data_IF_817425384784
#
_entry.id   IF_817425384784
#
_cell.length_a   1.000
_cell.length_b   1.000
_cell.length_c   1.000
_cell.angle_alpha   90.00
_cell.angle_beta   90.00
_cell.angle_gamma   90.00
#
_symmetry.space_group_name_H-M   'P 1'
#
loop_
_entity.id
_entity.type
_entity.pdbx_description
1 polymer ?
#
# COMPACT_ATOMS: atom_id res chain seq x y z
N UNK A 1 -23.75 2.94 18.56
CA UNK A 1 -22.06 3.99 18.65
C UNK A 1 -21.40 3.45 17.78
N UNK A 2 -21.14 4.71 17.17
CA UNK A 2 -19.64 4.83 16.25
C UNK A 2 -18.71 4.13 16.84
N UNK A 3 -17.56 4.00 16.35
CA UNK A 3 -16.32 3.65 16.13
C UNK A 3 -15.27 4.99 16.13
N UNK A 4 -14.73 5.44 17.53
CA UNK A 4 -13.73 6.37 17.72
C UNK A 4 -12.45 6.30 17.52
N UNK A 5 -11.89 5.40 18.46
CA UNK A 5 -10.32 5.18 18.88
C UNK A 5 -10.38 3.64 19.59
N UNK A 6 -9.34 2.89 18.95
CA UNK A 6 -9.14 1.91 19.45
C UNK A 6 -8.31 2.23 21.20
N UNK A 7 -7.98 3.45 20.84
CA UNK A 7 -7.12 3.66 22.29
C UNK A 7 -7.88 4.12 23.39
N UNK A 8 -9.03 4.79 23.14
CA UNK A 8 -9.65 5.85 24.15
C UNK A 8 -11.49 5.11 23.90
N UNK A 9 -11.88 5.15 24.94
CA UNK A 9 -13.68 4.37 24.80
C UNK A 9 -14.08 5.50 24.34
N UNK A 10 -14.24 6.96 24.98
CA UNK A 10 -15.06 8.46 25.12
C UNK A 10 -13.95 9.64 24.35
N UNK A 11 -14.46 10.02 23.23
CA UNK A 11 -13.96 10.70 22.60
C UNK A 11 -13.57 12.06 23.27
N UNK A 12 -13.28 12.62 24.51
CA UNK A 12 -12.63 13.86 25.41
C UNK A 12 -11.51 12.90 25.78
N UNK A 13 -11.75 12.26 26.08
CA UNK A 13 -9.91 11.40 26.78
C UNK A 13 -9.04 11.80 25.31
N UNK A 14 -8.83 11.23 24.17
CA UNK A 14 -8.11 11.56 23.05
C UNK A 14 -7.98 13.40 22.77
N UNK A 15 -8.67 13.93 23.22
CA UNK A 15 -8.45 15.58 23.35
C UNK A 15 -7.22 15.76 24.54
N UNK A 16 -7.18 14.79 25.36
CA UNK A 16 -6.07 15.53 26.44
C UNK A 16 -4.51 14.89 26.25
N UNK A 17 -4.14 14.66 25.28
CA UNK A 17 -2.84 14.62 24.36
C UNK A 17 -2.28 15.64 24.92
N UNK A 18 -0.94 15.15 25.93
CA UNK A 18 0.11 16.30 25.91
C UNK A 18 1.34 15.91 25.44
N UNK A 19 1.64 17.43 24.87
CA UNK A 19 2.94 17.22 23.75
C UNK A 19 4.36 17.03 24.42
N UNK A 20 4.06 17.41 25.83
CA UNK A 20 5.61 17.86 26.84
C UNK A 20 5.42 16.10 27.73
N UNK A 21 6.35 15.82 27.66
CA UNK A 21 6.98 14.80 28.34
C UNK A 21 6.80 14.75 30.16
N UNK A 22 6.28 14.58 31.10
CA UNK A 22 6.74 14.76 32.11
C UNK A 22 8.12 14.71 33.02
N UNK A 23 7.88 15.75 33.84
CA UNK A 23 9.35 15.94 34.27
C UNK A 23 10.32 14.61 34.77
N UNK A 24 9.38 13.42 35.67
CA UNK A 24 9.79 12.21 36.10
C UNK A 24 9.96 10.95 35.38
N UNK A 25 10.07 11.61 33.60
CA UNK A 25 10.49 10.96 32.44
C UNK A 25 11.93 10.66 32.78
N UNK A 26 12.76 11.67 32.30
CA UNK A 26 14.20 11.59 32.35
C UNK A 26 14.96 11.06 33.59
N UNK A 27 13.95 11.25 34.68
CA UNK A 27 14.62 10.19 36.42
C UNK A 27 14.44 8.91 36.24
N UNK A 28 13.43 8.11 35.65
CA UNK A 28 12.45 7.10 35.44
C UNK A 28 13.54 6.91 34.44
N UNK A 29 14.24 6.90 33.76
CA UNK A 29 14.65 6.62 32.40
C UNK A 29 13.30 6.00 31.02
N UNK A 30 12.53 6.29 30.72
CA UNK A 30 11.37 6.43 30.79
C UNK A 30 11.24 6.85 28.83
N UNK A 31 11.55 8.04 28.91
CA UNK A 31 12.46 8.80 27.97
C UNK A 31 12.94 7.97 26.59
N UNK A 32 13.96 7.39 27.22
CA UNK A 32 14.57 6.54 26.38
C UNK A 32 14.15 5.02 25.91
N UNK A 33 13.27 4.98 27.02
CA UNK A 33 12.28 3.57 26.41
C UNK A 33 11.65 3.79 25.66
N UNK A 34 11.06 5.04 25.79
CA UNK A 34 10.01 5.53 24.34
C UNK A 34 10.82 6.35 23.33
N UNK A 35 11.67 6.75 23.15
CA UNK A 35 12.02 7.03 21.68
C UNK A 35 12.95 5.50 21.27
N UNK A 36 13.25 4.57 22.16
CA UNK A 36 13.58 3.15 21.59
C UNK A 36 12.24 2.41 20.43
N UNK A 37 10.94 2.38 20.85
CA UNK A 37 10.37 1.37 20.58
C UNK A 37 9.12 2.63 19.76
N UNK A 38 9.32 3.91 19.76
CA UNK A 38 9.19 4.68 18.59
C UNK A 38 10.20 4.95 17.38
N UNK A 39 11.28 4.49 17.66
CA UNK A 39 12.37 5.06 16.61
C UNK A 39 12.01 4.99 15.14
N UNK A 40 11.20 4.22 14.68
CA UNK A 40 11.29 3.31 13.28
C UNK A 40 9.73 4.08 12.72
N UNK A 41 9.09 4.74 13.83
CA UNK A 41 7.47 4.82 13.64
C UNK A 41 7.13 6.65 14.15
N UNK A 42 8.18 7.70 13.92
CA UNK A 42 7.95 9.16 13.75
C UNK A 42 7.03 9.09 12.88
N UNK A 43 6.70 9.08 11.78
CA UNK A 43 5.72 8.99 10.93
C UNK A 43 4.47 9.46 11.30
N UNK A 44 3.99 8.73 12.64
CA UNK A 44 2.79 8.87 13.87
C UNK A 44 2.94 9.85 14.65
N UNK A 45 3.90 10.23 14.94
CA UNK A 45 3.82 11.22 16.33
C UNK A 45 3.28 10.41 17.45
N UNK A 46 3.87 9.05 17.83
CA UNK A 46 3.40 8.02 18.95
C UNK A 46 3.89 9.14 20.32
N UNK A 47 4.95 9.81 20.47
CA UNK A 47 5.08 9.94 21.87
C UNK A 47 3.99 10.80 22.65
N UNK A 48 3.20 11.10 22.13
CA UNK A 48 2.20 11.71 22.92
C UNK A 48 0.91 11.23 23.52
N UNK A 49 1.13 9.81 22.63
CA UNK A 49 0.13 8.87 23.85
C UNK A 49 0.67 8.29 24.53
N UNK A 50 2.20 8.16 25.15
CA UNK A 50 3.02 7.89 26.35
C UNK A 50 2.81 9.23 27.16
N UNK A 51 2.56 10.18 26.83
CA UNK A 51 2.83 10.98 27.70
C UNK A 51 1.18 11.10 28.40
N UNK A 52 0.44 11.20 28.23
CA UNK A 52 -0.87 11.33 28.06
C UNK A 52 -1.53 9.81 29.13
N UNK A 53 -1.05 10.44 30.44
CA UNK A 53 -1.59 8.98 31.30
C UNK A 53 -3.63 9.05 31.74
N UNK A 54 -3.84 8.08 31.91
CA UNK A 54 -5.11 8.06 32.04
C UNK A 54 -6.04 8.30 33.49
N UNK A 55 -6.77 8.90 33.94
CA UNK A 55 -7.09 8.96 35.46
C UNK A 55 -8.24 7.73 35.50
N UNK A 56 -9.23 7.76 34.36
CA UNK A 56 -10.31 6.83 34.75
C UNK A 56 -9.92 5.08 34.45
N UNK A 57 -10.72 4.92 35.59
CA UNK A 57 -9.89 2.91 35.44
C UNK A 57 -10.51 2.23 34.88
N UNK A 58 -12.36 2.90 33.88
CA UNK A 58 -12.63 2.27 32.93
C UNK A 58 -12.01 2.29 31.81
N UNK A 59 -11.30 3.72 30.86
CA UNK A 59 -10.31 3.43 30.22
C UNK A 59 -8.98 2.97 30.43
N UNK A 60 -8.35 2.30 31.39
CA UNK A 60 -7.39 1.76 31.50
C UNK A 60 -7.92 0.30 31.42
N UNK A 61 -9.05 0.07 32.32
CA UNK A 61 -9.72 -1.66 31.62
C UNK A 61 -10.07 -1.69 30.16
N UNK A 62 -10.43 -0.67 29.79
CA UNK A 62 -10.62 -0.51 28.03
C UNK A 62 -9.36 -0.95 27.36
N UNK A 63 -7.78 -0.19 27.58
CA UNK A 63 -6.86 -0.01 26.57
C UNK A 63 -6.36 -1.64 27.10
N UNK A 64 -6.17 -2.04 28.42
CA UNK A 64 -6.06 -3.59 28.71
C UNK A 64 -6.59 -4.48 28.11
N UNK A 65 -7.77 -4.87 28.22
CA UNK A 65 -8.96 -5.04 27.24
C UNK A 65 -8.13 -5.44 25.68
N UNK A 66 -8.05 -4.35 25.25
CA UNK A 66 -7.50 -4.23 23.40
C UNK A 66 -6.01 -4.55 23.82
N UNK A 67 -5.36 -4.73 24.99
CA UNK A 67 -3.71 -5.26 24.73
C UNK A 67 -4.04 -6.59 25.00
N UNK A 68 -5.17 -7.37 25.85
CA UNK A 68 -5.24 -8.24 25.81
C UNK A 68 -5.76 -9.25 24.36
N UNK A 69 -6.49 -8.60 23.53
CA UNK A 69 -6.42 -9.00 22.36
C UNK A 69 -5.40 -9.02 21.81
N UNK A 70 -4.58 -8.73 21.89
CA UNK A 70 -3.77 -8.49 20.18
C UNK A 70 -2.28 -9.02 21.51
N UNK A 71 -2.43 -10.04 22.84
CA UNK A 71 -1.60 -11.51 22.94
C UNK A 71 -2.30 -12.32 22.15
N UNK A 72 -3.02 -12.49 21.14
CA UNK A 72 -3.30 -13.47 19.89
C UNK A 72 -2.25 -13.20 18.83
N UNK A 73 -1.81 -14.31 18.77
CA UNK A 73 -0.34 -14.21 17.65
C UNK A 73 -0.90 -13.45 16.19
N UNK A 74 -1.92 -14.29 15.90
CA UNK A 74 -2.92 -13.90 14.71
C UNK A 74 -2.93 -12.79 14.32
N UNK A 75 -4.19 -12.55 15.27
CA UNK A 75 -4.68 -10.92 15.32
C UNK A 75 -3.07 -9.79 15.30
N UNK A 76 -2.08 -9.84 16.21
CA UNK A 76 -0.98 -9.34 16.01
C UNK A 76 -0.01 -8.92 15.09
N UNK A 77 -0.12 -10.03 14.04
CA UNK A 77 0.61 -10.44 12.88
C UNK A 77 -0.32 -9.79 12.25
N UNK A 78 -1.59 -10.05 11.63
CA UNK A 78 -2.61 -9.05 10.89
C UNK A 78 -2.56 -7.67 10.91
N UNK A 79 -2.87 -7.24 12.48
CA UNK A 79 -2.11 -5.71 12.53
C UNK A 79 -1.16 -4.90 11.97
N UNK A 80 -0.04 -6.03 12.34
CA UNK A 80 1.30 -5.53 11.68
C UNK A 80 1.48 -5.39 10.58
N UNK A 81 0.91 -6.29 9.75
CA UNK A 81 0.75 -5.86 8.26
C UNK A 81 -0.11 -5.21 8.00
N UNK A 82 -1.30 -5.19 8.47
CA UNK A 82 -2.23 -3.48 8.36
C UNK A 82 -1.56 -2.28 8.01
N UNK A 83 -0.43 -2.43 9.38
CA UNK A 83 0.19 -1.08 9.58
C UNK A 83 1.38 -0.24 8.30
N UNK A 84 1.99 -1.83 8.08
CA UNK A 84 2.98 -1.63 7.05
C UNK A 84 2.42 -1.55 5.63
N UNK A 85 1.26 -2.44 5.10
CA UNK A 85 0.60 -1.78 3.48
C UNK A 85 0.37 0.05 3.71
N UNK A 86 -0.08 0.04 5.31
CA UNK A 86 -0.58 2.00 5.20
C UNK A 86 0.28 2.57 5.10
N UNK A 87 1.88 1.68 5.42
CA UNK A 87 2.83 2.76 5.23
C UNK A 87 3.81 2.90 4.17
N UNK A 88 3.47 1.41 3.44
CA UNK A 88 3.61 1.68 2.16
C UNK A 88 2.79 2.30 1.16
N UNK A 89 1.81 2.82 1.46
CA UNK A 89 0.64 3.42 0.64
C UNK A 89 1.09 4.89 0.81
N UNK A 90 1.04 5.07 1.94
CA UNK A 90 1.67 6.66 2.43
C UNK A 90 2.88 7.15 1.65
N UNK A 91 3.92 5.86 1.65
CA UNK A 91 5.20 6.37 0.94
C UNK A 91 4.84 6.65 -0.88
N UNK A 92 4.11 5.43 -1.24
CA UNK A 92 3.76 5.76 -2.54
C UNK A 92 2.89 7.04 -2.68
N UNK A 93 2.28 7.83 -2.04
CA UNK A 93 1.30 9.37 -2.33
C UNK A 93 2.50 10.51 -2.12
N UNK A 94 3.75 10.23 -1.29
CA UNK A 94 4.81 10.83 -1.15
C UNK A 94 5.26 11.22 -2.02
N UNK A 95 5.77 9.67 -2.40
CA UNK A 95 6.87 9.35 -3.80
C UNK A 95 5.80 10.25 -5.26
N UNK A 96 4.65 9.93 -5.56
CA UNK A 96 3.55 10.49 -7.16
C UNK A 96 4.20 12.21 -6.89
N UNK A 97 3.54 12.74 -5.34
CA UNK A 97 3.61 14.38 -5.48
C UNK A 97 4.88 14.71 -5.98
N UNK A 98 6.54 13.67 -5.88
CA UNK A 98 7.63 14.27 -6.02
C UNK A 98 8.25 13.94 -7.27
N UNK A 99 7.55 13.42 -8.31
CA UNK A 99 7.45 13.06 -9.61
C UNK A 99 7.75 14.03 -10.28
N UNK A 100 7.78 14.26 -11.96
CA UNK A 100 7.33 14.87 -12.46
C UNK A 100 6.80 14.32 -14.22
N UNK A 101 6.79 13.66 -14.31
CA UNK A 101 5.98 12.45 -15.83
C UNK A 101 4.01 12.24 -15.05
N UNK A 102 3.12 12.87 -15.51
CA UNK A 102 2.03 12.68 -14.94
C UNK A 102 1.48 11.32 -15.29
N UNK A 103 1.51 10.40 -16.37
CA UNK A 103 1.53 9.10 -16.27
C UNK A 103 2.17 8.34 -14.88
N UNK A 104 3.56 8.55 -14.67
CA UNK A 104 4.19 8.01 -14.12
C UNK A 104 3.51 8.62 -12.30
N UNK A 105 3.19 9.79 -12.56
CA UNK A 105 2.55 10.02 -11.10
C UNK A 105 0.90 9.40 -10.46
N UNK A 106 0.22 9.40 -12.00
CA UNK A 106 -1.17 8.63 -11.89
C UNK A 106 -0.59 7.03 -11.61
N UNK A 107 0.10 6.70 -12.49
CA UNK A 107 0.30 4.77 -11.80
C UNK A 107 1.02 4.89 -10.47
N UNK A 108 1.80 5.88 -9.70
CA UNK A 108 1.96 5.75 -8.02
C UNK A 108 0.71 5.99 -7.64
N UNK A 109 -0.14 7.14 -7.76
CA UNK A 109 -1.07 7.18 -6.87
C UNK A 109 -1.75 6.02 -6.95
N UNK A 110 -2.18 5.44 -8.29
CA UNK A 110 -3.17 3.46 -8.56
C UNK A 110 -2.75 2.94 -7.68
N UNK A 111 -0.97 2.83 -7.57
CA UNK A 111 -0.69 1.62 -6.38
C UNK A 111 -1.18 1.75 -4.87
N UNK A 112 -1.06 3.23 -4.72
CA UNK A 112 -1.19 3.88 -3.67
C UNK A 112 -2.72 3.50 -2.99
N UNK A 113 -3.96 3.44 -4.26
CA UNK A 113 -5.26 3.41 -3.98
C UNK A 113 -5.17 1.90 -3.23
N UNK A 114 -4.68 1.34 -4.36
CA UNK A 114 -4.86 -0.36 -4.14
C UNK A 114 -3.98 -0.80 -3.19
N UNK A 115 -2.92 -0.11 -3.05
CA UNK A 115 -2.73 -0.92 -1.42
C UNK A 115 -3.65 -0.70 -0.15
N UNK A 116 -4.12 0.76 -0.19
CA UNK A 116 -5.07 0.85 0.61
C UNK A 116 -6.35 0.05 0.83
N UNK A 117 -7.24 -0.19 -0.76
CA UNK A 117 -7.99 -0.74 -0.42
C UNK A 117 -7.72 -2.26 0.12
N UNK A 118 -6.62 -2.69 -0.78
CA UNK A 118 -5.93 -4.35 -0.10
C UNK A 118 -5.71 -4.37 1.43
N UNK A 119 -5.23 -3.67 1.72
CA UNK A 119 -5.17 -3.35 3.41
C UNK A 119 -6.43 -3.03 4.18
N UNK A 120 -7.70 -2.33 3.99
CA UNK A 120 -8.55 -2.21 4.88
C UNK A 120 -9.36 -3.64 4.56
N UNK A 121 -9.39 -4.24 3.14
CA UNK A 121 -10.53 -5.50 2.71
C UNK A 121 -9.83 -6.62 3.67
N UNK A 122 -8.32 -6.65 3.75
CA UNK A 122 -7.42 -7.59 4.43
C UNK A 122 -7.57 -7.54 5.89
N UNK A 123 -7.58 -6.53 6.05
CA UNK A 123 -7.90 -6.12 7.91
C UNK A 123 -9.96 -6.31 8.30
N UNK A 124 -10.37 -6.32 7.90
CA UNK A 124 -11.93 -6.30 7.65
C UNK A 124 -12.23 -7.55 7.89
N UNK A 125 -11.55 -8.54 6.72
CA UNK A 125 -11.77 -9.79 6.83
C UNK A 125 -11.31 -10.16 7.72
N UNK A 126 -9.98 -10.49 8.42
CA UNK A 126 -9.63 -11.14 9.04
C UNK A 126 -9.83 -10.65 10.44
N UNK A 127 -10.58 -9.52 11.05
CA UNK A 127 -11.29 -9.47 12.15
C UNK A 127 -12.42 -10.04 12.34
N UNK A 128 -13.18 -10.19 11.38
CA UNK A 128 -14.53 -10.77 11.19
C UNK A 128 -14.30 -12.38 11.54
N UNK A 129 -12.70 -12.98 10.78
CA UNK A 129 -12.71 -14.43 11.47
C UNK A 129 -11.93 -14.66 12.92
N UNK A 130 -11.93 -13.43 13.30
CA UNK A 130 -10.79 -13.93 14.82
C UNK A 130 -11.87 -13.32 16.03
N UNK A 131 -11.58 -14.39 16.75
CA UNK A 131 -12.29 -13.95 18.05
C UNK A 131 -11.74 -13.08 19.22
N UNK A 132 -12.76 -11.69 18.68
CA UNK A 132 -12.30 -11.08 19.71
C UNK A 132 -13.00 -10.34 20.81
N UNK A 133 -12.71 -9.92 21.93
CA UNK A 133 -13.51 -9.80 23.27
C UNK A 133 -13.13 -8.30 23.94
N UNK A 134 -12.65 -7.65 23.26
CA UNK A 134 -12.36 -6.03 23.76
C UNK A 134 -13.75 -5.20 23.19
N UNK A 135 -14.34 -4.60 23.71
CA UNK A 135 -15.10 -3.27 23.00
C UNK A 135 -14.52 -2.93 21.85
N UNK A 136 -13.32 -2.53 21.64
CA UNK A 136 -12.76 -1.54 20.76
C UNK A 136 -12.56 -2.43 19.72
N UNK A 137 -11.91 -3.75 19.70
CA UNK A 137 -11.65 -4.16 18.44
C UNK A 137 -12.91 -5.33 17.78
N UNK A 138 -13.88 -5.62 19.10
CA UNK A 138 -15.46 -5.30 18.59
C UNK A 138 -16.03 -4.03 17.47
N UNK A 139 -15.94 -2.82 18.41
CA UNK A 139 -16.35 -1.57 17.90
C UNK A 139 -16.12 -1.61 16.51
N UNK A 140 -14.48 -1.28 16.07
CA UNK A 140 -13.29 -1.67 14.96
C UNK A 140 -14.03 -2.29 13.79
N UNK A 141 -13.84 -3.47 14.62
CA UNK A 141 -14.85 -4.85 13.42
C UNK A 141 -16.24 -3.90 13.10
N UNK A 142 -17.41 -3.75 13.60
CA UNK A 142 -18.22 -3.36 12.85
C UNK A 142 -18.25 -2.30 11.91
N UNK A 143 -17.09 -1.35 12.45
CA UNK A 143 -16.98 -0.01 11.87
C UNK A 143 -16.16 -0.29 10.41
N UNK A 144 -15.71 -0.90 10.36
CA UNK A 144 -14.33 -1.47 8.91
C UNK A 144 -15.85 -2.76 8.48
N UNK A 145 -16.54 -3.49 8.81
CA UNK A 145 -17.60 -3.87 8.22
C UNK A 145 -18.70 -3.12 7.54
N UNK A 146 -19.27 -2.27 8.08
CA UNK A 146 -20.00 -0.69 7.91
C UNK A 146 -18.95 -0.20 6.32
N UNK A 147 -17.80 0.25 6.62
CA UNK A 147 -16.95 1.30 5.92
C UNK A 147 -17.29 0.18 4.37
N UNK A 148 -16.52 -0.81 4.86
CA UNK A 148 -15.94 -1.54 3.11
C UNK A 148 -16.95 -2.00 2.56
N UNK A 149 -18.07 -1.80 3.07
CA UNK A 149 -19.48 -2.26 2.28
C UNK A 149 -20.65 -0.77 1.92
N UNK A 150 -19.45 0.13 2.39
CA UNK A 150 -20.07 1.80 1.43
C UNK A 150 -20.19 1.83 0.42
N UNK A 151 -20.95 2.29 -0.39
CA UNK A 151 -20.96 2.54 -2.20
C UNK A 151 -19.54 3.41 -2.61
N UNK A 152 -19.02 4.47 -1.46
CA UNK A 152 -17.99 5.04 -1.65
C UNK A 152 -16.48 3.59 -2.01
N UNK A 153 -17.03 3.28 -0.62
CA UNK A 153 -15.54 1.93 -0.63
C UNK A 153 -15.61 1.12 -1.65
N UNK A 154 -16.66 0.52 -1.98
CA UNK A 154 -17.40 -0.69 -3.06
C UNK A 154 -16.69 -0.45 -4.32
N UNK A 155 -17.29 1.40 -4.70
CA UNK A 155 -17.01 1.74 -5.80
C UNK A 155 -15.66 1.96 -6.23
N UNK A 156 -14.46 2.48 -5.06
CA UNK A 156 -13.00 3.10 -5.31
C UNK A 156 -12.24 1.66 -6.13
N UNK A 157 -12.48 0.35 -4.94
CA UNK A 157 -11.68 -0.96 -4.88
C UNK A 157 -12.87 -1.27 -6.22
N UNK A 158 -13.62 -1.55 -6.81
CA UNK A 158 -14.32 -1.90 -8.01
C UNK A 158 -13.41 -1.94 -9.59
N UNK A 159 -12.90 0.18 -9.63
CA UNK A 159 -12.72 1.19 -10.13
C UNK A 159 -11.12 0.69 -10.03
N UNK A 160 -10.69 0.67 -9.13
CA UNK A 160 -9.12 0.46 -8.64
C UNK A 160 -8.54 -1.14 -9.34
N UNK A 161 -9.61 -2.13 -9.42
CA UNK A 161 -9.17 -3.11 -9.99
C UNK A 161 -9.22 -3.46 -11.36
N UNK A 162 -10.49 -2.55 -11.91
CA UNK A 162 -10.75 -2.87 -13.45
C UNK A 162 -9.53 -2.06 -13.96
N UNK A 163 -8.89 -0.65 -13.43
CA UNK A 163 -7.84 0.27 -13.97
C UNK A 163 -6.72 -0.83 -13.80
N UNK A 164 -6.56 -1.60 -13.08
CA UNK A 164 -5.25 -1.90 -12.91
C UNK A 164 -5.08 -3.69 -13.80
N UNK A 165 -6.67 -3.77 -14.19
CA UNK A 165 -6.35 -5.28 -15.23
C UNK A 165 -6.51 -4.35 -16.24
N UNK A 166 -7.41 -3.82 -16.45
CA UNK A 166 -7.00 -2.70 -18.34
C UNK A 166 -5.40 -2.60 -18.80
N UNK A 167 -4.97 -1.90 -17.49
CA UNK A 167 -3.80 -1.40 -17.43
C UNK A 167 -2.84 -2.62 -18.03
N UNK A 168 -3.08 -3.40 -17.66
CA UNK A 168 -2.33 -4.96 -17.34
C UNK A 168 -2.68 -6.30 -19.24
N UNK A 169 -3.71 -5.13 -19.41
CA UNK A 169 -4.15 -5.73 -20.70
C UNK A 169 -3.30 -5.30 -21.36
N UNK A 170 -2.87 -4.32 -21.47
CA UNK A 170 -2.25 -3.45 -22.59
C UNK A 170 -0.79 -3.76 -22.90
N UNK A 171 -0.89 -4.53 -24.71
CA UNK A 171 0.22 -4.80 -25.15
C UNK A 171 0.86 -3.52 -26.38
N UNK A 172 1.70 -3.04 -26.29
CA UNK A 172 2.15 -2.09 -27.63
C UNK A 172 3.96 -2.76 -28.13
N UNK A 173 3.98 -2.16 -29.19
CA UNK A 173 5.68 -2.38 -29.85
C UNK A 173 6.13 -1.23 -29.60
N UNK A 174 7.19 -1.16 -29.55
CA UNK A 174 8.36 -0.17 -29.78
C UNK A 174 8.80 -0.65 -31.08
N UNK A 175 9.16 0.43 -31.90
CA UNK A 175 9.63 0.30 -32.80
C UNK A 175 11.16 1.56 -32.87
N UNK A 176 12.60 0.97 -32.77
CA UNK A 176 13.54 2.32 -32.75
C UNK A 176 14.61 1.96 -33.56
N UNK A 177 14.45 3.17 -34.04
CA UNK A 177 15.19 3.65 -35.50
C UNK A 177 16.33 4.54 -35.18
N UNK A 178 17.73 4.77 -34.92
CA UNK A 178 18.29 5.71 -34.51
C UNK A 178 17.32 6.04 -33.41
N UNK A 179 17.36 7.54 -33.56
CA UNK A 179 16.49 8.63 -32.19
C UNK A 179 15.38 8.60 -32.60
N UNK A 180 14.57 7.84 -33.20
CA UNK A 180 13.26 7.52 -33.76
C UNK A 180 12.96 6.42 -32.90
N UNK A 181 12.09 7.27 -31.86
CA UNK A 181 10.77 5.60 -31.38
C UNK A 181 9.69 5.68 -32.00
N UNK A 182 8.83 4.65 -32.14
CA UNK A 182 7.51 4.71 -32.43
C UNK A 182 7.02 3.58 -31.81
N UNK A 183 6.07 4.06 -31.39
CA UNK A 183 4.70 3.63 -30.70
C UNK A 183 3.68 2.82 -31.76
N UNK A 184 3.22 1.75 -31.35
CA UNK A 184 2.11 1.28 -32.09
C UNK A 184 1.34 -0.06 -31.16
N UNK A 185 -0.04 0.01 -31.26
CA UNK A 185 -0.85 -1.70 -30.89
C UNK A 185 0.05 -2.24 -31.41
N UNK A 186 0.15 -3.54 -30.43
CA UNK A 186 0.38 -5.20 -30.51
C UNK A 186 -1.06 -5.58 -31.61
N UNK A 187 -0.64 -6.38 -32.70
CA UNK A 187 -1.80 -6.50 -33.72
C UNK A 187 -1.79 -8.37 -34.01
N UNK A 188 -1.45 -8.98 -32.88
CA UNK A 188 -1.29 -10.44 -32.84
C UNK A 188 -0.17 -10.76 -33.52
N UNK A 189 1.20 -9.87 -33.78
CA UNK A 189 2.28 -10.44 -34.89
C UNK A 189 2.63 -12.12 -34.10
N UNK A 190 2.98 -12.90 -35.72
CA UNK A 190 3.39 -14.19 -35.41
C UNK A 190 4.76 -13.92 -34.75
N UNK A 191 4.82 -14.42 -33.47
CA UNK A 191 6.28 -14.73 -32.88
C UNK A 191 6.67 -15.96 -33.80
N UNK A 192 7.49 -15.41 -34.14
CA UNK A 192 8.80 -16.33 -35.28
C UNK A 192 10.08 -17.16 -34.47
N UNK A 193 9.80 -16.76 -32.74
CA UNK A 193 10.67 -17.44 -32.11
C UNK A 193 11.12 -18.90 -32.65
N UNK A 194 9.65 -19.66 -32.57
CA UNK A 194 9.77 -20.99 -33.01
C UNK A 194 10.04 -21.47 -34.25
N UNK A 195 9.68 -20.70 -35.39
CA UNK A 195 10.08 -20.66 -36.55
C UNK A 195 11.63 -20.65 -36.67
N UNK A 196 12.14 -19.90 -36.15
CA UNK A 196 13.82 -19.87 -36.42
C UNK A 196 14.26 -20.70 -35.49
N UNK A 197 13.93 -21.10 -34.23
CA UNK A 197 14.66 -21.95 -33.61
C UNK A 197 14.48 -23.52 -34.01
N UNK A 198 13.42 -23.65 -35.03
CA UNK A 198 12.81 -25.03 -35.42
C UNK A 198 13.73 -24.87 -36.62
N UNK A 199 13.81 -23.79 -37.35
CA UNK A 199 15.25 -23.60 -38.67
C UNK A 199 16.70 -24.01 -38.37
N UNK A 200 16.75 -23.49 -37.23
CA UNK A 200 18.26 -23.19 -36.81
C UNK A 200 18.83 -24.38 -35.77
N UNK A 201 17.81 -25.55 -35.30
CA UNK A 201 17.81 -26.24 -34.51
C UNK A 201 18.90 -27.25 -34.89
N UNK A 202 19.32 -27.69 -36.01
CA UNK A 202 20.83 -28.19 -36.56
C UNK A 202 21.86 -27.91 -36.42
N UNK A 203 21.84 -26.48 -36.59
CA UNK A 203 23.41 -25.51 -35.93
C UNK A 203 23.62 -25.53 -34.22
N UNK A 204 22.93 -26.01 -33.45
CA UNK A 204 22.68 -25.78 -32.04
C UNK A 204 23.60 -26.82 -31.74
N UNK A 205 25.23 -26.30 -31.26
CA UNK A 205 26.21 -27.35 -30.86
C UNK A 205 25.85 -27.05 -29.69
N UNK A 206 25.56 -28.14 -28.24
CA UNK A 206 25.71 -28.12 -26.70
C UNK A 206 24.63 -26.89 -26.46
N UNK A 207 24.99 -26.66 -24.82
CA UNK A 207 24.15 -25.79 -24.14
C UNK A 207 24.87 -23.96 -24.31
N UNK A 208 23.54 -23.33 -25.25
CA UNK A 208 23.90 -22.19 -25.66
C UNK A 208 24.33 -21.09 -24.33
N UNK A 209 24.88 -19.87 -24.25
CA UNK A 209 24.27 -19.20 -22.93
C UNK A 209 23.25 -18.40 -23.68
N UNK A 210 22.36 -18.55 -22.81
CA UNK A 210 21.12 -17.19 -22.63
C UNK A 210 21.51 -16.18 -22.85
N UNK A 211 21.09 -15.42 -23.73
CA UNK A 211 21.70 -13.43 -23.93
C UNK A 211 20.46 -12.82 -23.28
N UNK A 212 19.22 -13.45 -23.18
CA UNK A 212 17.97 -12.75 -22.58
C UNK A 212 18.32 -11.76 -21.38
N UNK A 213 18.37 -10.45 -21.18
CA UNK A 213 19.26 -9.53 -20.18
C UNK A 213 17.55 -9.35 -19.53
N UNK A 214 17.68 -9.51 -18.34
CA UNK A 214 16.63 -9.00 -17.46
C UNK A 214 16.55 -7.57 -17.45
N UNK A 215 15.99 -6.79 -18.02
CA UNK A 215 15.79 -5.63 -17.63
C UNK A 215 15.49 -4.88 -15.79
N UNK A 216 16.42 -4.27 -15.31
CA UNK A 216 16.44 -4.39 -14.32
C UNK A 216 14.90 -3.44 -13.52
N UNK A 217 14.82 -3.66 -12.93
CA UNK A 217 13.17 -2.37 -12.24
C UNK A 217 13.95 -1.82 -11.75
N UNK A 218 14.29 -0.20 -12.35
CA UNK A 218 14.74 0.62 -11.86
C UNK A 218 13.90 1.77 -11.55
N UNK A 219 14.00 1.95 -10.02
CA UNK A 219 13.02 3.28 -10.00
C UNK A 219 13.30 4.21 -10.10
N UNK A 220 12.96 4.92 -11.24
CA UNK A 220 13.05 5.87 -11.81
C UNK A 220 12.06 6.27 -13.48
N UNK A 221 11.56 7.17 -14.02
CA UNK A 221 11.82 7.16 -15.48
C UNK A 221 12.16 8.04 -16.27
N UNK A 222 13.19 7.92 -17.58
CA UNK A 222 13.69 8.75 -18.05
C UNK A 222 12.57 9.53 -18.90
N UNK A 223 13.46 10.36 -19.71
CA UNK A 223 12.28 11.06 -20.25
C UNK A 223 11.98 10.56 -21.48
N UNK A 224 12.46 9.31 -21.83
CA UNK A 224 12.35 8.17 -23.28
C UNK A 224 11.18 7.58 -22.92
N UNK A 225 11.26 6.86 -21.94
CA UNK A 225 10.26 6.30 -21.25
C UNK A 225 8.87 7.02 -20.73
N UNK A 226 9.01 7.98 -20.47
CA UNK A 226 8.18 8.80 -20.46
C UNK A 226 7.26 9.22 -21.60
N UNK A 227 7.95 9.50 -23.06
CA UNK A 227 7.62 9.59 -24.24
C UNK A 227 6.72 8.47 -24.38
N UNK A 228 7.45 7.39 -24.61
CA UNK A 228 6.94 6.25 -24.68
C UNK A 228 5.58 6.17 -23.99
N UNK A 229 5.32 6.10 -22.85
CA UNK A 229 4.37 6.63 -22.34
C UNK A 229 2.90 7.10 -22.28
N UNK A 230 3.57 8.40 -22.72
CA UNK A 230 2.37 9.35 -23.55
C UNK A 230 1.87 9.05 -24.98
N UNK A 231 3.08 8.11 -25.39
CA UNK A 231 2.31 7.56 -26.82
C UNK A 231 1.00 6.68 -27.04
N UNK A 232 1.86 5.52 -25.60
CA UNK A 232 0.69 4.69 -25.00
C UNK A 232 -0.67 4.93 -24.77
N UNK A 233 -0.50 6.23 -23.90
CA UNK A 233 -1.54 6.89 -23.29
C UNK A 233 -2.50 7.14 -24.90
N UNK A 234 -2.14 7.84 -26.02
CA UNK A 234 -2.49 8.08 -26.81
C UNK A 234 -3.23 6.76 -27.90
N UNK A 235 -2.46 5.65 -27.77
CA UNK A 235 -3.08 4.46 -28.50
C UNK A 235 -3.99 3.69 -27.70
N UNK A 236 -4.57 4.08 -26.77
CA UNK A 236 -5.47 3.97 -25.47
C UNK A 236 -6.44 4.66 -24.70
N UNK A 237 -6.99 5.70 -25.33
CA UNK A 237 -7.28 6.64 -25.03
C UNK A 237 -8.78 6.24 -23.73
N UNK A 238 -9.37 5.34 -23.91
CA UNK A 238 -10.67 4.51 -23.02
C UNK A 238 -9.76 4.14 -21.77
N UNK A 239 -8.83 3.88 -21.63
CA UNK A 239 -8.19 3.52 -20.34
C UNK A 239 -7.35 4.75 -19.98
N UNK A 240 -6.79 5.48 -20.47
CA UNK A 240 -5.97 6.62 -20.13
C UNK A 240 -6.88 7.76 -19.77
N UNK A 241 -8.17 8.04 -20.47
CA UNK A 241 -9.23 9.18 -19.73
C UNK A 241 -10.26 8.43 -19.36
N UNK A 242 -10.40 7.46 -18.83
CA UNK A 242 -11.72 7.03 -17.83
C UNK A 242 -11.61 7.14 -16.76
#
# INVERSE_FOLDING_TARGET
MGFYSILFEKAENAKMKKNESPAFFSDLNLDQIINSITADRDEYDLKPYFYTSLNDAGEIDYRHKVTKDLENKILFRNIKSFSQKMSTMRQYLTLSNKLYYKYHKEGWFLEAVNTYCEAINSLANELELTDLKSSGFLNLRKYLAKYVNSSNFASLFEDTKKLKSDLSGIKYCILIDGNRVKVRKFESEVDFTPIVEKTFKKFRQGSVKDYKVELPVTSGMNHVEAKILEMVARLYPDIFLA
#
